data_IF_554196866764
#
_entry.id   IF_554196866764
#
_cell.length_a   1.000
_cell.length_b   1.000
_cell.length_c   1.000
_cell.angle_alpha   90.00
_cell.angle_beta   90.00
_cell.angle_gamma   90.00
#
_symmetry.space_group_name_H-M   'P 1'
#
loop_
_entity.id
_entity.type
_entity.pdbx_description
1 polymer ?
#
# COMPACT_ATOMS: atom_id res chain seq x y z
N UNK A 1 -5.22 16.29 -9.58
CA UNK A 1 -4.70 16.52 -8.11
C UNK A 1 -6.13 16.25 -7.13
N UNK A 2 -6.56 15.20 -6.87
CA UNK A 2 -7.54 15.55 -5.76
C UNK A 2 -7.01 14.31 -4.67
N UNK A 3 -7.40 15.16 -3.44
CA UNK A 3 -6.99 15.12 -2.07
C UNK A 3 -7.32 13.58 -2.16
N UNK A 4 -8.56 12.74 -2.52
CA UNK A 4 -8.97 11.59 -2.28
C UNK A 4 -7.87 10.77 -3.63
N UNK A 5 -7.19 11.23 -5.04
CA UNK A 5 -6.23 10.24 -5.12
C UNK A 5 -4.50 10.35 -4.92
N UNK A 6 -4.45 11.51 -3.81
CA UNK A 6 -3.02 11.72 -4.02
C UNK A 6 -3.34 11.43 -2.33
N UNK A 7 -3.51 10.47 -1.64
CA UNK A 7 -3.70 9.98 -0.58
C UNK A 7 -4.54 8.90 -0.01
N UNK A 8 -3.69 8.06 1.29
CA UNK A 8 -4.78 7.09 1.99
C UNK A 8 -5.25 7.61 2.98
N UNK A 9 -6.80 7.26 3.06
CA UNK A 9 -7.79 8.04 3.56
C UNK A 9 -7.86 7.46 4.76
N UNK A 10 -8.13 7.73 6.08
CA UNK A 10 -8.73 7.13 7.33
C UNK A 10 -10.12 5.99 7.21
N UNK A 11 -10.23 4.96 7.31
CA UNK A 11 -11.58 4.43 7.09
C UNK A 11 -11.73 3.03 7.01
N UNK A 12 -12.07 2.38 6.44
CA UNK A 12 -12.26 0.70 6.14
C UNK A 12 -12.39 0.66 5.08
N UNK A 13 -12.00 1.54 3.69
CA UNK A 13 -11.94 1.11 2.54
C UNK A 13 -10.84 0.27 2.37
N UNK A 14 -9.45 1.62 2.93
CA UNK A 14 -8.37 0.85 2.84
C UNK A 14 -7.98 1.51 1.36
N UNK A 15 -6.74 1.83 1.04
CA UNK A 15 -6.11 2.31 -0.31
C UNK A 15 -5.18 0.32 -0.93
N UNK A 16 -5.56 0.26 -2.05
CA UNK A 16 -5.25 -0.86 -2.63
C UNK A 16 -4.29 -0.32 -3.44
N UNK A 17 -2.92 -1.42 -3.41
CA UNK A 17 -1.32 -1.32 -4.39
C UNK A 17 -1.18 -2.54 -5.17
N UNK A 18 -0.85 -2.18 -6.46
CA UNK A 18 -0.19 -3.65 -7.06
C UNK A 18 1.51 -3.14 -6.88
N UNK A 19 2.14 -4.13 -6.48
CA UNK A 19 3.65 -4.29 -6.28
C UNK A 19 3.99 -5.25 -7.29
N UNK A 20 5.37 -5.15 -7.53
CA UNK A 20 6.31 -6.19 -8.73
C UNK A 20 7.34 -7.19 -7.47
N UNK A 21 6.94 -7.01 -6.26
CA UNK A 21 7.18 -8.34 -5.59
C UNK A 21 6.55 -9.71 -6.52
N UNK A 22 7.42 -10.78 -6.17
CA UNK A 22 7.69 -11.92 -6.87
C UNK A 22 7.08 -13.22 -5.58
N UNK A 23 7.93 -12.74 -4.22
CA UNK A 23 7.57 -13.96 -3.42
C UNK A 23 6.74 -13.70 -1.90
N UNK A 24 6.69 -14.47 -1.63
CA UNK A 24 6.03 -13.99 -0.01
C UNK A 24 6.68 -13.34 0.53
N UNK A 25 7.66 -13.91 0.88
CA UNK A 25 8.73 -12.87 1.62
C UNK A 25 8.89 -11.68 1.64
N UNK A 26 9.06 -11.00 0.40
CA UNK A 26 8.61 -9.76 -0.13
C UNK A 26 7.88 -9.20 0.13
N UNK A 27 6.61 -9.63 0.11
CA UNK A 27 5.31 -9.05 0.56
C UNK A 27 5.46 -8.51 1.87
N UNK A 28 5.96 -10.05 2.68
CA UNK A 28 6.35 -9.29 3.90
C UNK A 28 6.70 -8.12 4.34
N UNK A 29 8.23 -8.58 4.04
CA UNK A 29 8.90 -7.18 4.08
C UNK A 29 8.22 -6.17 4.06
N UNK A 30 7.52 -5.91 2.76
CA UNK A 30 6.50 -4.57 2.28
C UNK A 30 5.59 -4.27 3.53
N UNK A 31 5.10 -4.97 3.85
CA UNK A 31 3.96 -5.12 5.17
C UNK A 31 4.80 -4.95 6.52
N UNK A 32 6.11 -5.38 6.55
CA UNK A 32 6.62 -4.79 8.23
C UNK A 32 7.13 -3.45 7.91
N UNK A 33 7.60 -2.79 6.57
CA UNK A 33 8.52 -1.40 6.80
C UNK A 33 7.60 -0.70 6.46
N UNK A 34 5.91 -1.04 6.27
CA UNK A 34 5.21 -0.01 6.17
C UNK A 34 4.68 0.16 7.31
N UNK A 35 4.70 -1.10 8.56
CA UNK A 35 3.80 -1.33 9.84
C UNK A 35 4.39 -0.38 10.74
N UNK A 36 5.61 0.12 10.12
CA UNK A 36 7.12 1.33 10.79
C UNK A 36 6.63 2.78 10.85
N UNK A 37 5.63 3.08 9.54
CA UNK A 37 4.80 4.70 9.54
C UNK A 37 4.25 4.63 10.55
N UNK A 38 4.28 5.80 11.16
CA UNK A 38 3.06 6.52 11.67
C UNK A 38 1.81 6.58 11.28
N UNK A 39 0.82 6.25 11.45
CA UNK A 39 -0.96 6.04 11.03
C UNK A 39 -0.67 4.81 9.88
N UNK A 40 -0.23 4.16 9.77
CA UNK A 40 -1.09 2.58 9.46
C UNK A 40 -1.36 2.08 10.36
N UNK A 41 -2.68 1.88 10.25
CA UNK A 41 -3.34 0.89 11.29
C UNK A 41 -2.82 -0.63 10.32
N UNK A 42 -3.15 -1.18 9.87
CA UNK A 42 -3.03 -2.34 9.12
C UNK A 42 -2.65 -2.68 7.40
N UNK A 43 -1.78 -3.36 6.98
CA UNK A 43 -1.52 -3.94 5.95
C UNK A 43 -2.06 -5.26 5.31
N UNK A 44 -3.12 -5.78 4.31
CA UNK A 44 -4.16 -6.79 4.44
C UNK A 44 -2.91 -7.26 2.98
N UNK A 45 -2.26 -8.34 2.95
CA UNK A 45 -1.67 -8.67 1.30
C UNK A 45 -2.47 -9.87 1.02
N UNK A 46 -2.36 -9.45 -0.78
CA UNK A 46 -3.23 -10.51 -1.31
C UNK A 46 -1.79 -11.33 -1.70
N UNK A 47 -1.78 -12.50 -1.90
CA UNK A 47 -0.63 -13.34 -2.34
C UNK A 47 -1.29 -14.53 -3.43
N UNK A 48 -2.71 -14.40 -3.44
CA UNK A 48 -3.15 -15.27 -4.50
C UNK A 48 -3.70 -14.51 -6.03
N UNK A 49 -3.12 -13.46 -6.09
CA UNK A 49 -3.40 -13.00 -7.43
C UNK A 49 -1.92 -12.36 -8.19
N UNK A 50 -1.73 -12.18 -9.43
CA UNK A 50 -0.88 -11.52 -9.92
C UNK A 50 -1.12 -10.53 -10.88
N UNK A 51 -0.57 -9.62 -10.97
CA UNK A 51 0.63 -9.13 -9.92
C UNK A 51 0.17 -8.90 -8.50
N UNK A 52 0.71 -8.98 -7.75
CA UNK A 52 0.62 -9.20 -5.89
C UNK A 52 0.02 -7.72 -5.74
N UNK A 53 -0.58 -8.15 -4.52
CA UNK A 53 -1.58 -6.60 -4.24
C UNK A 53 -1.39 -6.24 -3.00
N UNK A 54 -1.57 -4.92 -2.13
CA UNK A 54 -1.80 -5.26 -0.75
C UNK A 54 -2.63 -4.04 -0.21
N UNK A 55 -2.99 -4.45 0.37
CA UNK A 55 -4.01 -3.02 1.07
C UNK A 55 -3.64 -2.26 2.16
N UNK A 56 -3.07 -1.30 2.01
CA UNK A 56 -3.48 -0.24 3.61
C UNK A 56 -4.21 0.32 3.79
N UNK A 57 -4.35 0.39 5.30
CA UNK A 57 -5.74 0.91 6.24
C UNK A 57 -5.06 2.11 7.32
N UNK A 58 -5.39 3.02 7.04
CA UNK A 58 -5.05 4.06 7.78
C UNK A 58 -5.60 4.97 8.76
N UNK A 59 -5.09 4.99 9.95
CA UNK A 59 -5.47 6.18 10.91
C UNK A 59 -5.95 7.97 10.90
N UNK A 60 -4.75 8.38 10.37
CA UNK A 60 -4.68 9.02 9.93
C UNK A 60 -4.40 9.58 7.92
N UNK A 61 -4.52 10.57 7.58
CA UNK A 61 -4.10 10.88 6.06
C UNK A 61 -2.63 10.85 6.20
N UNK A 62 -2.65 9.64 4.97
CA UNK A 62 -0.65 9.48 4.43
C UNK A 62 -0.53 9.53 3.29
N UNK A 63 0.01 10.73 2.83
CA UNK A 63 -0.08 10.35 1.22
C UNK A 63 0.39 9.35 0.47
N UNK A 64 0.37 9.12 -0.51
CA UNK A 64 0.22 8.05 -1.68
C UNK A 64 2.18 8.03 -1.49
N UNK A 65 2.40 8.91 -1.69
CA UNK A 65 3.84 8.90 -2.06
C UNK A 65 4.90 8.33 -0.81
N UNK A 66 4.71 8.82 0.30
CA UNK A 66 5.15 8.29 1.69
C UNK A 66 4.78 6.80 1.82
N UNK A 67 3.96 6.03 1.20
CA UNK A 67 3.95 4.46 1.03
C UNK A 67 4.84 3.93 -0.15
N UNK A 68 4.39 4.67 -1.21
CA UNK A 68 5.71 4.24 -2.55
C UNK A 68 7.48 4.84 -2.25
N UNK A 69 7.74 5.89 -1.05
CA UNK A 69 8.70 5.89 -0.54
C UNK A 69 9.13 4.92 0.21
N UNK A 70 8.65 4.39 1.02
CA UNK A 70 9.03 3.42 2.06
C UNK A 70 8.98 2.09 1.22
N UNK A 71 8.26 1.88 0.26
CA UNK A 71 8.24 0.29 -0.40
C UNK A 71 9.26 0.23 -1.11
N UNK A 72 9.73 1.83 -1.46
CA UNK A 72 11.12 1.79 -2.41
C UNK A 72 12.72 1.39 -1.31
N UNK A 73 12.04 1.69 -0.15
CA UNK A 73 13.53 1.41 0.60
C UNK A 73 13.87 0.04 0.61
N UNK A 74 12.66 -0.89 0.82
CA UNK A 74 12.91 -2.25 0.44
C UNK A 74 13.06 -2.94 -1.16
N UNK A 75 13.40 -2.26 -2.09
CA UNK A 75 13.47 -2.28 -3.62
C UNK A 75 12.43 -2.54 -4.25
N UNK A 76 11.49 -2.17 -3.78
CA UNK A 76 10.21 -2.83 -4.36
C UNK A 76 9.36 -1.05 -4.96
N UNK A 77 8.90 -2.05 -5.85
CA UNK A 77 8.05 -0.83 -6.27
C UNK A 77 5.82 -0.80 -5.68
N UNK A 78 5.18 0.40 -5.26
CA UNK A 78 4.19 0.28 -5.06
C UNK A 78 3.60 0.82 -5.91
N UNK A 79 2.43 0.78 -6.53
CA UNK A 79 1.32 1.54 -7.30
C UNK A 79 -0.08 1.61 -7.09
N UNK A 80 -0.39 2.41 -6.57
CA UNK A 80 -1.79 3.04 -6.34
C UNK A 80 -2.77 1.93 -7.23
N UNK A 81 -3.39 1.51 -7.14
CA UNK A 81 -5.42 0.77 -7.87
C UNK A 81 -6.34 1.90 -7.35
N UNK A 82 -7.10 2.45 -8.54
CA UNK A 82 -8.02 3.14 -8.45
C UNK A 82 -8.97 2.78 -7.85
N UNK A 83 -10.07 3.24 -7.29
CA UNK A 83 -11.12 2.75 -6.26
C UNK A 83 -12.19 1.78 -7.62
N UNK A 84 -12.08 2.60 -8.49
CA UNK A 84 -12.79 1.89 -9.80
C UNK A 84 -12.33 1.14 -10.82
N UNK A 85 -12.93 -0.06 -10.97
CA UNK A 85 -12.11 -1.03 -12.61
C UNK A 85 -13.66 0.20 -13.02
N UNK A 86 -13.31 0.90 -14.22
CA UNK A 86 -14.24 1.08 -15.13
C UNK A 86 -15.11 -0.01 -15.80
#
# INVERSE_FOLDING_TARGET
MSIITDNVIPGNDGKKFGTNAMEDKDLLQIKTILLELEGIKEVVLNMEIFPREFTVFTTKMIPITEIENKVREVGFHAIPKDLFDL
#
